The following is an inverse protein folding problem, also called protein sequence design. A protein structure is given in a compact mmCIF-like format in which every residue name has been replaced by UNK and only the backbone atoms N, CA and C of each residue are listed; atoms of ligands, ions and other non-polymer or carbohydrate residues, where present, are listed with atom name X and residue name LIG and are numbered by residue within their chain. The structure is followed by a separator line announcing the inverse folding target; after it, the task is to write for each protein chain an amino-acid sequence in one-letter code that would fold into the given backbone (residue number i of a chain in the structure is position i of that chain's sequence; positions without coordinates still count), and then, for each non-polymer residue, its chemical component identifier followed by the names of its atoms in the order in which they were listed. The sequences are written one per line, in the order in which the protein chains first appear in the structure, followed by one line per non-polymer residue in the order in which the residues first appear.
data_IF_653426563317
#
_entry.id   IF_653426563317
#
_cell.length_a   1.000
_cell.length_b   1.000
_cell.length_c   1.000
_cell.angle_alpha   90.00
_cell.angle_beta   90.00
_cell.angle_gamma   90.00
#
_symmetry.space_group_name_H-M   'P 1'
#
loop_
_entity.id
_entity.type
_entity.pdbx_description
1 polymer ?
#
# COMPACT_ATOMS: atom_id res chain seq x y z
N UNK A 1 -15.96 3.65 4.72
CA UNK A 1 -14.38 3.78 3.86
C UNK A 1 -14.49 2.32 3.75
N UNK A 2 -13.93 1.63 2.68
CA UNK A 2 -13.18 -0.05 2.38
C UNK A 2 -11.97 -0.15 2.31
N UNK A 3 -10.93 -1.30 2.70
CA UNK A 3 -9.89 -1.43 2.31
C UNK A 3 -9.72 -2.22 1.57
N UNK A 4 -8.52 -2.47 0.72
CA UNK A 4 -8.38 -3.25 -0.69
C UNK A 4 -6.80 -3.92 0.06
N UNK A 5 -6.18 -4.65 0.37
CA UNK A 5 -5.30 -5.55 0.26
C UNK A 5 -4.55 -6.01 -0.09
N UNK A 6 -3.23 -5.54 -1.01
CA UNK A 6 -2.24 -6.28 -2.02
C UNK A 6 -1.14 -6.68 -1.47
N UNK A 7 -0.91 -7.38 -2.16
CA UNK A 7 0.94 -8.11 -1.57
C UNK A 7 1.85 -6.61 -2.46
N UNK A 8 3.02 -6.94 -2.59
CA UNK A 8 3.99 -5.64 -3.02
C UNK A 8 4.17 -6.25 -4.72
N UNK A 9 5.08 -5.20 -5.59
CA UNK A 9 4.88 -5.31 -6.66
C UNK A 9 3.98 -4.93 -7.31
N UNK A 10 3.94 -5.29 -8.77
CA UNK A 10 2.74 -5.25 -9.87
C UNK A 10 1.59 -5.51 -9.44
N UNK A 11 1.12 -5.89 -8.19
CA UNK A 11 -0.08 -6.24 -7.59
C UNK A 11 -0.49 -4.93 -6.86
N UNK A 12 0.73 -4.15 -6.88
CA UNK A 12 -0.45 -2.45 -6.04
C UNK A 12 -0.11 -1.80 -7.66
N UNK A 13 0.24 -1.56 -8.75
CA UNK A 13 -0.20 -1.21 -9.91
C UNK A 13 -1.49 -1.52 -10.55
N UNK A 14 -2.43 -2.94 -10.52
CA UNK A 14 -3.39 -3.03 -10.81
C UNK A 14 -4.40 -2.17 -9.86
N UNK A 15 -4.19 -1.62 -8.72
CA UNK A 15 -4.75 -0.45 -8.44
C UNK A 15 -5.57 0.44 -8.93
N UNK A 16 -3.91 0.59 -9.88
CA UNK A 16 -4.30 2.25 -10.74
C UNK A 16 -5.70 2.44 -10.94
N UNK A 17 -6.47 1.90 -12.27
CA UNK A 17 -7.62 1.95 -12.60
C UNK A 17 -8.89 2.54 -11.13
N UNK A 18 -9.08 1.17 -9.87
CA UNK A 18 -9.65 1.74 -9.11
C UNK A 18 -9.64 3.18 -8.45
N UNK A 19 -8.38 3.57 -8.17
CA UNK A 19 -8.10 4.26 -7.46
C UNK A 19 -8.01 5.81 -8.30
N UNK A 20 -8.08 6.03 -9.55
CA UNK A 20 -8.46 7.12 -10.36
C UNK A 20 -9.61 7.36 -10.43
N UNK A 21 -10.69 5.97 -10.20
CA UNK A 21 -12.23 6.20 -10.01
C UNK A 21 -12.64 6.28 -9.20
N UNK A 22 -11.93 6.35 -8.04
CA UNK A 22 -12.32 6.82 -6.74
C UNK A 22 -11.99 7.78 -5.90
N UNK A 23 -10.71 8.59 -6.86
CA UNK A 23 -10.50 10.46 -6.83
C UNK A 23 -11.63 10.66 -7.61
N UNK A 24 -11.95 10.45 -8.93
CA UNK A 24 -13.16 10.97 -9.38
C UNK A 24 -14.21 11.42 -9.15
N UNK A 25 -14.66 10.07 -7.90
CA UNK A 25 -16.27 9.93 -7.77
C UNK A 25 -16.32 10.23 -6.02
N UNK A 26 -14.71 10.68 -5.60
CA UNK A 26 -15.46 10.81 -3.91
C UNK A 26 -15.54 9.49 -3.29
N UNK A 27 -14.91 8.24 -3.51
CA UNK A 27 -14.96 7.32 -3.10
C UNK A 27 -14.42 7.19 -2.19
N UNK A 28 -14.56 6.88 -0.51
CA UNK A 28 -13.73 6.43 0.66
C UNK A 28 -12.96 5.48 0.67
N UNK A 29 -11.76 5.03 -0.38
CA UNK A 29 -10.89 4.01 -0.72
C UNK A 29 -9.51 3.92 -0.32
N UNK A 30 -9.23 2.54 0.79
CA UNK A 30 -7.94 2.98 1.39
C UNK A 30 -6.92 1.56 0.82
N UNK A 31 -6.00 1.89 -0.04
CA UNK A 31 -5.34 1.10 -0.22
C UNK A 31 -4.03 0.76 0.63
N UNK A 32 -3.99 -0.67 1.40
CA UNK A 32 -2.98 -1.49 2.03
C UNK A 32 -2.00 -2.02 1.60
N UNK A 33 -1.25 -1.91 0.97
CA UNK A 33 -0.13 -2.77 0.15
C UNK A 33 1.01 -2.87 1.10
N UNK A 34 1.29 -4.32 0.74
CA UNK A 34 2.62 -4.95 1.53
C UNK A 34 3.64 -4.20 0.99
N UNK A 35 5.15 -4.03 1.07
CA UNK A 35 5.97 -4.20 0.79
C UNK A 35 7.56 -4.86 1.32
N UNK A 36 8.24 -4.45 0.77
CA UNK A 36 9.76 -4.49 1.37
C UNK A 36 10.36 -3.98 2.15
N UNK A 37 11.00 -3.90 3.13
CA UNK A 37 11.72 -3.13 3.84
C UNK A 37 12.38 -2.32 3.55
N UNK A 38 12.28 -0.75 3.85
CA UNK A 38 13.00 0.43 2.72
C UNK A 38 15.05 0.11 2.47
N UNK A 39 15.35 -0.77 2.82
CA UNK A 39 16.81 -1.30 2.77
C UNK A 39 17.37 -2.11 1.46
N UNK A 40 15.63 -2.77 1.31
CA UNK A 40 15.49 -3.64 -0.08
C UNK A 40 14.92 -3.15 -0.79
N UNK A 41 14.68 -2.13 -1.20
CA UNK A 41 13.89 -1.27 -2.43
C UNK A 41 15.24 -0.51 -3.36
N UNK A 42 14.75 -0.62 -4.59
CA UNK A 42 16.23 -0.83 -5.35
C UNK A 42 17.18 -1.36 -5.56
N UNK A 43 17.40 -2.40 -4.53
CA UNK A 43 18.80 -3.62 -5.04
C UNK A 43 18.43 -4.74 -5.20
N UNK A 44 17.22 -4.71 -6.44
CA UNK A 44 16.94 -5.95 -7.15
C UNK A 44 16.74 -7.12 -6.58
N UNK A 45 15.80 -6.56 -5.00
CA UNK A 45 15.44 -7.43 -4.49
C UNK A 45 13.83 -7.92 -4.93
N UNK A 46 13.49 -9.33 -5.36
CA UNK A 46 12.38 -9.91 -6.27
C UNK A 46 10.74 -9.19 -5.64
N UNK A 47 10.31 -8.88 -6.64
CA UNK A 47 8.56 -8.08 -5.48
C UNK A 47 9.09 -7.08 -5.34
N UNK A 48 10.00 -6.09 -5.34
CA UNK A 48 10.40 -4.75 -5.52
C UNK A 48 9.89 -3.85 -6.38
N UNK A 49 9.20 -2.83 -6.13
CA UNK A 49 9.15 -1.29 -6.82
C UNK A 49 8.72 -0.36 -5.68
N UNK A 50 9.06 1.03 -6.44
CA UNK A 50 8.93 1.96 -6.34
C UNK A 50 7.05 2.13 -5.93
N UNK A 51 6.47 1.88 -4.55
CA UNK A 51 5.37 1.91 -4.31
C UNK A 51 5.21 2.94 -3.91
N UNK A 52 6.03 3.98 -3.34
CA UNK A 52 5.85 5.11 -3.01
C UNK A 52 5.15 6.38 -3.74
N UNK A 53 4.20 6.73 -3.88
CA UNK A 53 3.89 7.57 -4.83
C UNK A 53 3.99 7.16 -6.31
N UNK A 54 3.00 5.76 -6.27
CA UNK A 54 2.90 5.45 -7.67
C UNK A 54 1.34 5.96 -7.82
N UNK A 55 0.81 6.01 -7.04
CA UNK A 55 -0.28 6.61 -7.41
C UNK A 55 -0.50 8.15 -7.82
N UNK A 56 0.09 8.93 -7.61
CA UNK A 56 0.47 10.30 -7.74
C UNK A 56 -0.86 11.02 -7.31
N UNK A 57 -1.20 12.32 -7.87
CA UNK A 57 -2.25 12.77 -7.54
C UNK A 57 -3.68 12.24 -7.13
N UNK A 58 -4.22 10.91 -7.26
CA UNK A 58 -5.37 10.74 -7.38
C UNK A 58 -5.56 10.07 -5.30
N UNK A 59 -4.52 10.40 -4.62
CA UNK A 59 -4.16 9.86 -3.63
C UNK A 59 -5.02 10.96 -2.82
N UNK A 60 -5.30 11.42 -1.53
CA UNK A 60 -5.82 12.46 -0.67
C UNK A 60 -4.53 12.81 0.09
N UNK A 61 -4.24 11.26 0.66
CA UNK A 61 -3.19 10.86 1.85
C UNK A 61 -2.62 9.63 1.32
N UNK A 62 -1.06 9.61 1.72
CA UNK A 62 -0.17 8.65 1.86
C UNK A 62 0.97 8.45 2.87
N UNK A 63 0.89 7.30 3.64
CA UNK A 63 1.93 7.05 4.63
C UNK A 63 2.87 5.64 4.10
N UNK A 64 4.08 5.48 4.67
CA UNK A 64 4.87 4.95 4.24
C UNK A 64 5.94 4.01 5.62
N UNK A 65 4.84 3.28 6.06
CA UNK A 65 5.23 2.33 7.58
C UNK A 65 6.76 1.75 7.60
N UNK A 66 7.63 2.51 8.33
CA UNK A 66 8.97 1.67 8.67
C UNK A 66 8.50 -0.22 9.20
N UNK A 67 9.27 -0.92 8.33
CA UNK A 67 9.52 -2.10 9.13
C UNK A 67 9.79 -2.61 10.15
N UNK A 68 9.13 -2.66 11.09
CA UNK A 68 9.43 -3.18 12.39
C UNK A 68 10.27 -4.44 12.88
N UNK A 69 10.89 -4.78 13.64
CA UNK A 69 11.49 -6.14 13.73
C UNK A 69 10.88 -6.79 14.58
N UNK A 70 9.78 -6.19 15.80
CA UNK A 70 8.67 -6.43 16.43
C UNK A 70 7.57 -6.60 15.91
N UNK A 71 7.10 -7.95 16.00
CA UNK A 71 5.99 -8.75 15.64
C UNK A 71 4.82 -7.53 16.34
N UNK A 72 3.43 -7.24 15.99
CA UNK A 72 2.43 -6.16 16.41
C UNK A 72 2.42 -6.98 17.13
N UNK A 73 1.91 -6.99 18.58
CA UNK A 73 0.77 -7.16 19.86
C UNK A 73 0.05 -7.72 18.85
N UNK A 74 -0.43 -9.06 18.48
CA UNK A 74 -1.67 -9.41 17.96
C UNK A 74 -3.01 -8.88 18.56
N UNK A 75 -3.52 -7.58 18.04
CA UNK A 75 -4.80 -7.71 18.43
C UNK A 75 -5.77 -8.60 17.77
N UNK A 76 -6.16 -9.85 18.88
CA UNK A 76 -6.85 -10.70 19.01
C UNK A 76 -7.93 -10.03 19.59
N UNK A 77 -9.20 -10.05 18.50
CA UNK A 77 -9.96 -9.02 18.60
C UNK A 77 -11.26 -9.43 20.09
N UNK A 78 -11.57 -8.26 20.65
CA UNK A 78 -12.42 -8.68 21.82
C UNK A 78 -13.51 -8.60 21.09
N UNK A 79 -14.18 -9.45 20.89
CA UNK A 79 -15.88 -9.54 20.40
C UNK A 79 -16.42 -9.78 21.72
#
# INVERSE_FOLDING_TARGET
PVALCTTSGTAVANLHPAIAEADANGIPLIAVTADRPARLRGTGANQTTWQVGIFGQNLRAQADLPATDSAPAAVIGQV
#
